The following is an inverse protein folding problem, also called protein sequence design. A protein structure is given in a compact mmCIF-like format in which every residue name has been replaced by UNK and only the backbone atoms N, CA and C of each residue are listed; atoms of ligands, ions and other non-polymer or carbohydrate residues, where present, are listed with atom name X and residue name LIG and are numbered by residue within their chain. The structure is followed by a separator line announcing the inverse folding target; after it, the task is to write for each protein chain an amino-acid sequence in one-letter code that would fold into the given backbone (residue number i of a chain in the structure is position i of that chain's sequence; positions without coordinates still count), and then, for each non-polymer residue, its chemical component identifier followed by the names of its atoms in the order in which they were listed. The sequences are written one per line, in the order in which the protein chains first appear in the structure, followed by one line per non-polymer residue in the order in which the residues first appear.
data_IF_152625507447
#
_entry.id   IF_152625507447
#
_cell.length_a   1.000
_cell.length_b   1.000
_cell.length_c   1.000
_cell.angle_alpha   90.00
_cell.angle_beta   90.00
_cell.angle_gamma   90.00
#
_symmetry.space_group_name_H-M   'P 1'
#
loop_
_entity.id
_entity.type
_entity.pdbx_description
1 polymer ?
#
# COMPACT_ATOMS: atom_id res chain seq x y z
N UNK A 1 -22.05 1.79 59.05
CA UNK A 1 -20.20 2.32 58.39
C UNK A 1 -19.91 1.24 58.03
N UNK A 2 -19.82 0.26 58.52
CA UNK A 2 -19.18 -1.07 57.51
C UNK A 2 -20.04 -1.43 55.58
N UNK A 3 -21.51 -1.51 56.14
CA UNK A 3 -22.45 -1.16 55.19
C UNK A 3 -21.88 -0.58 54.14
N UNK A 4 -22.07 0.78 54.20
CA UNK A 4 -21.46 1.97 53.40
C UNK A 4 -20.44 1.68 52.39
N UNK A 5 -19.66 0.97 53.48
CA UNK A 5 -18.24 1.17 52.86
C UNK A 5 -18.18 -0.07 52.12
N UNK A 6 -18.88 -1.23 52.14
CA UNK A 6 -18.83 -2.80 51.21
C UNK A 6 -19.38 -2.18 50.12
N UNK A 7 -20.42 -1.10 49.67
CA UNK A 7 -21.23 -0.56 48.71
C UNK A 7 -20.93 -0.04 48.14
N UNK A 8 -19.82 1.16 48.77
CA UNK A 8 -18.52 1.92 47.91
C UNK A 8 -17.57 0.97 47.32
N UNK A 9 -17.19 -0.03 47.87
CA UNK A 9 -16.15 -1.36 47.23
C UNK A 9 -16.96 -1.93 46.40
N UNK A 10 -18.03 -2.38 46.10
CA UNK A 10 -18.20 -3.04 45.15
C UNK A 10 -18.54 -2.10 43.64
N UNK A 11 -18.69 -1.03 43.96
CA UNK A 11 -19.24 0.04 42.84
C UNK A 11 -17.96 0.56 42.12
N UNK A 12 -16.71 0.29 42.87
CA UNK A 12 -15.53 0.49 42.50
C UNK A 12 -15.14 -0.23 42.19
N UNK A 13 -15.14 -1.34 42.38
CA UNK A 13 -14.85 -2.90 41.83
C UNK A 13 -15.87 -3.03 40.13
N UNK A 14 -17.03 -3.21 40.25
CA UNK A 14 -17.43 -2.88 39.11
C UNK A 14 -17.53 -1.73 37.90
N UNK A 15 -17.08 -0.74 38.46
CA UNK A 15 -16.58 0.14 37.70
C UNK A 15 -14.99 0.02 37.02
N UNK A 16 -14.35 -0.68 37.48
CA UNK A 16 -13.11 -1.43 37.50
C UNK A 16 -12.97 -2.80 36.00
N UNK A 17 -14.07 -3.51 36.58
CA UNK A 17 -14.37 -4.39 35.50
C UNK A 17 -14.66 -3.61 34.53
N UNK A 18 -15.69 -2.64 34.54
CA UNK A 18 -15.88 -2.17 32.99
C UNK A 18 -15.02 -1.79 32.27
N UNK A 19 -14.08 -1.06 32.73
CA UNK A 19 -12.99 -0.14 32.41
C UNK A 19 -12.45 -1.24 31.60
N UNK A 20 -12.26 -2.17 32.25
CA UNK A 20 -10.77 -3.36 31.69
C UNK A 20 -11.38 -3.85 30.76
N UNK A 21 -12.76 -4.08 30.79
CA UNK A 21 -13.52 -4.92 29.28
C UNK A 21 -13.74 -4.07 28.84
N UNK A 22 -14.32 -2.59 28.48
CA UNK A 22 -14.42 -1.74 28.01
C UNK A 22 -14.11 -1.16 26.91
N UNK A 23 -12.49 -0.79 28.02
CA UNK A 23 -11.98 0.35 27.70
C UNK A 23 -10.67 -0.38 27.10
N UNK A 24 -9.81 -1.23 27.85
CA UNK A 24 -8.81 -1.80 28.06
C UNK A 24 -8.60 -2.79 26.76
N UNK A 25 -9.26 -3.80 26.72
CA UNK A 25 -10.15 -4.67 25.58
C UNK A 25 -10.01 -4.56 24.44
N UNK A 26 -10.82 -3.37 24.18
CA UNK A 26 -11.39 -2.96 22.97
C UNK A 26 -10.25 -2.11 22.27
N UNK A 27 -9.23 -1.47 23.00
CA UNK A 27 -7.87 -0.50 22.78
C UNK A 27 -6.89 -2.14 21.99
N UNK A 28 -6.97 -2.78 22.95
CA UNK A 28 -5.70 -3.91 22.56
C UNK A 28 -6.66 -4.76 21.16
N UNK A 29 -7.82 -4.78 21.31
CA UNK A 29 -8.55 -5.42 19.77
C UNK A 29 -8.30 -4.59 18.57
N UNK A 30 -8.14 -3.05 18.68
CA UNK A 30 -8.39 -1.68 17.57
C UNK A 30 -6.92 -2.22 18.09
N UNK A 31 -5.77 -1.88 18.32
CA UNK A 31 -4.24 -2.03 18.04
C UNK A 31 -4.18 -3.18 17.36
N UNK A 32 -4.51 -4.49 17.70
CA UNK A 32 -4.31 -5.75 17.05
C UNK A 32 -4.74 -5.58 15.89
N UNK A 33 -6.14 -5.21 15.56
CA UNK A 33 -6.30 -5.19 14.09
C UNK A 33 -5.61 -4.09 13.08
N UNK A 34 -5.20 -3.28 13.93
CA UNK A 34 -4.11 -1.85 13.16
C UNK A 34 -3.31 -2.39 12.72
N UNK A 35 -2.32 -3.14 13.64
CA UNK A 35 -1.48 -3.75 13.35
C UNK A 35 -1.07 -4.81 11.89
N UNK A 36 -2.13 -5.66 11.95
CA UNK A 36 -2.63 -6.38 10.72
C UNK A 36 -2.82 -5.63 9.60
N UNK A 37 -4.03 -4.77 9.88
CA UNK A 37 -4.14 -3.86 8.57
C UNK A 37 -3.00 -3.39 8.00
N UNK A 38 -2.23 -2.22 8.82
CA UNK A 38 -1.09 -1.89 8.38
C UNK A 38 0.01 -2.91 7.98
N UNK A 39 0.18 -4.01 8.21
CA UNK A 39 1.13 -5.18 7.47
C UNK A 39 0.84 -5.37 5.91
N UNK A 40 -0.83 -5.60 6.24
CA UNK A 40 -1.57 -6.23 4.77
C UNK A 40 -1.41 -5.02 3.83
N UNK A 41 -1.85 -3.51 4.42
CA UNK A 41 -1.47 -2.69 3.21
C UNK A 41 -0.12 -2.10 3.38
N UNK A 42 1.03 -2.54 4.06
CA UNK A 42 2.55 -2.51 3.37
C UNK A 42 3.00 -3.06 2.56
N UNK A 43 2.33 -4.49 2.80
CA UNK A 43 2.76 -5.42 1.98
C UNK A 43 2.34 -5.45 0.70
N UNK A 44 1.00 -4.99 0.37
CA UNK A 44 0.44 -4.53 -0.91
C UNK A 44 1.00 -3.77 -1.94
N UNK A 45 1.32 -2.28 -0.74
CA UNK A 45 2.35 -1.64 -1.93
C UNK A 45 3.30 -1.94 -2.15
N UNK A 46 4.16 -2.26 -1.01
CA UNK A 46 5.76 -3.22 -1.94
C UNK A 46 5.52 -3.92 -3.14
N UNK A 47 4.47 -5.18 -2.68
CA UNK A 47 4.21 -6.20 -4.42
C UNK A 47 3.66 -5.26 -5.15
N UNK A 48 2.83 -4.86 -4.95
CA UNK A 48 2.54 -3.84 -6.30
C UNK A 48 3.85 -2.38 -6.83
N UNK A 49 4.54 -1.72 -6.07
CA UNK A 49 5.86 -1.12 -6.57
C UNK A 49 6.93 -1.97 -7.43
N UNK A 50 6.97 -3.06 -7.11
CA UNK A 50 8.34 -4.02 -6.84
C UNK A 50 7.99 -4.91 -8.54
N UNK A 51 6.62 -5.10 -8.50
CA UNK A 51 5.48 -5.70 -9.97
C UNK A 51 5.96 -4.38 -10.67
N UNK A 52 5.88 -3.63 -10.60
CA UNK A 52 5.86 -2.15 -11.48
C UNK A 52 7.31 -2.04 -12.19
N UNK A 53 8.25 -2.55 -11.00
CA UNK A 53 9.25 -1.44 -11.52
C UNK A 53 10.10 -2.46 -12.91
N UNK A 54 9.69 -4.34 -12.04
CA UNK A 54 10.10 -5.25 -13.01
C UNK A 54 9.23 -5.22 -14.19
N UNK A 55 8.20 -5.13 -14.09
CA UNK A 55 7.44 -5.10 -15.50
C UNK A 55 8.36 -3.46 -16.33
N UNK A 56 8.75 -2.19 -15.63
CA UNK A 56 8.98 -1.19 -16.57
C UNK A 56 10.56 -1.22 -17.15
N UNK A 57 11.21 -2.20 -16.45
CA UNK A 57 12.74 -2.51 -16.45
C UNK A 57 12.72 -3.58 -18.11
N UNK A 58 11.85 -4.37 -17.94
CA UNK A 58 11.64 -5.76 -19.10
C UNK A 58 10.56 -4.73 -20.30
N UNK A 59 10.45 -3.29 -19.89
CA UNK A 59 10.06 -2.75 -21.45
C UNK A 59 10.98 -2.12 -21.62
N UNK A 60 11.78 -1.38 -21.16
CA UNK A 60 13.05 -0.81 -21.46
C UNK A 60 13.97 -1.86 -22.20
N UNK A 61 14.47 -2.88 -21.47
CA UNK A 61 14.86 -3.71 -22.08
C UNK A 61 14.47 -4.24 -23.30
N UNK A 62 13.34 -4.64 -23.85
CA UNK A 62 12.46 -4.62 -25.03
C UNK A 62 12.66 -3.27 -26.04
N UNK A 63 12.35 -2.53 -25.43
CA UNK A 63 13.33 -1.19 -26.37
C UNK A 63 14.04 -0.72 -27.09
N UNK A 64 15.46 -1.31 -26.03
CA UNK A 64 16.87 -1.24 -26.15
C UNK A 64 17.04 -2.42 -27.15
N UNK A 65 16.35 -3.77 -27.32
CA UNK A 65 16.32 -4.98 -27.84
C UNK A 65 16.02 -4.07 -29.46
N UNK A 66 14.67 -3.53 -29.79
CA UNK A 66 14.22 -3.13 -30.98
C UNK A 66 15.06 -1.90 -31.83
N UNK A 67 16.18 -1.08 -30.77
CA UNK A 67 16.55 0.14 -31.52
C UNK A 67 17.69 -0.57 -32.25
N UNK A 68 18.57 -1.56 -31.36
CA UNK A 68 19.53 -2.38 -32.11
C UNK A 68 19.13 -3.29 -33.30
N UNK A 69 18.03 -3.61 -33.54
CA UNK A 69 16.95 -4.50 -34.54
C UNK A 69 17.02 -3.44 -35.55
N UNK A 70 16.40 -2.17 -35.00
CA UNK A 70 15.95 -1.44 -36.37
C UNK A 70 17.15 -0.55 -36.96
N UNK A 71 18.43 -0.83 -36.56
CA UNK A 71 19.41 0.17 -37.29
C UNK A 71 20.03 -0.60 -38.59
N UNK A 72 19.84 -1.82 -38.29
CA UNK A 72 20.31 -3.16 -39.64
C UNK A 72 18.96 -3.46 -40.61
N UNK A 73 18.55 -2.24 -40.26
CA UNK A 73 16.83 -3.18 -41.28
C UNK A 73 16.52 -1.61 -42.23
N UNK A 74 16.14 -1.99 -43.80
CA UNK A 74 15.91 -0.96 -44.37
C UNK A 74 14.25 -0.97 -44.10
N UNK A 75 13.67 -0.51 -43.23
CA UNK A 75 12.04 -0.61 -43.08
C UNK A 75 12.22 0.64 -41.88
N UNK A 76 12.71 1.74 -41.61
CA UNK A 76 12.92 2.42 -40.56
C UNK A 76 11.28 2.65 -40.19
N UNK A 77 10.32 3.23 -41.22
CA UNK A 77 9.01 3.45 -40.57
C UNK A 77 8.11 2.39 -39.55
N UNK A 78 8.26 1.30 -39.95
CA UNK A 78 7.51 -0.18 -39.27
C UNK A 78 8.23 -0.39 -37.86
N UNK A 79 9.41 -0.16 -37.99
CA UNK A 79 9.80 0.06 -36.58
C UNK A 79 9.90 1.19 -35.64
N UNK A 80 10.10 2.45 -36.33
CA UNK A 80 9.59 3.77 -35.86
C UNK A 80 7.93 3.52 -35.16
N UNK A 81 7.20 3.16 -35.69
CA UNK A 81 5.80 2.81 -35.10
C UNK A 81 5.80 2.14 -33.99
N UNK A 82 6.56 0.66 -34.47
CA UNK A 82 6.67 -0.23 -32.75
C UNK A 82 7.50 0.52 -31.76
N UNK A 83 8.56 1.31 -31.93
CA UNK A 83 9.28 2.24 -31.11
C UNK A 83 8.36 3.32 -30.11
N UNK A 84 7.68 3.79 -30.81
CA UNK A 84 6.74 5.02 -30.78
C UNK A 84 5.24 3.88 -29.74
N UNK A 85 4.75 2.97 -30.27
CA UNK A 85 4.01 2.24 -29.45
C UNK A 85 4.34 1.81 -28.04
N UNK A 86 5.73 1.33 -28.23
CA UNK A 86 6.28 0.74 -27.00
C UNK A 86 7.31 1.97 -25.93
N UNK A 87 7.18 3.42 -26.58
CA UNK A 87 7.68 4.37 -25.55
C UNK A 87 6.41 4.71 -24.75
N UNK A 88 5.06 5.19 -25.69
CA UNK A 88 4.05 5.40 -25.51
C UNK A 88 3.01 4.21 -24.51
N UNK A 89 3.31 3.05 -24.83
CA UNK A 89 3.24 2.16 -23.52
C UNK A 89 4.06 1.93 -22.49
N UNK A 90 4.79 2.62 -22.46
CA UNK A 90 5.97 2.90 -21.15
C UNK A 90 5.51 3.86 -20.40
N UNK A 91 5.18 5.51 -20.90
CA UNK A 91 4.88 5.86 -20.80
C UNK A 91 3.69 5.78 -19.86
N UNK A 92 2.60 5.53 -20.47
CA UNK A 92 1.32 5.35 -19.74
C UNK A 92 1.43 4.72 -18.74
N UNK A 93 2.22 3.35 -18.51
CA UNK A 93 2.38 2.50 -17.09
C UNK A 93 3.62 3.38 -16.28
N UNK A 94 4.31 4.33 -16.69
CA UNK A 94 4.85 5.19 -15.91
C UNK A 94 4.12 6.24 -15.16
N UNK A 95 2.87 6.72 -15.29
CA UNK A 95 2.27 8.10 -15.49
C UNK A 95 1.20 7.06 -14.37
N UNK A 96 1.14 5.97 -15.19
CA UNK A 96 -0.37 4.51 -13.91
C UNK A 96 0.43 4.74 -12.64
N UNK A 97 1.65 4.48 -12.74
CA UNK A 97 2.62 3.96 -11.26
C UNK A 97 2.86 4.81 -10.46
N UNK A 98 2.92 6.41 -11.08
CA UNK A 98 2.73 7.53 -10.22
C UNK A 98 1.39 7.68 -10.00
N UNK A 99 0.67 7.20 -10.41
CA UNK A 99 -1.04 7.66 -10.07
C UNK A 99 -1.37 6.44 -8.84
N UNK A 100 -0.79 5.25 -9.14
CA UNK A 100 -1.42 4.38 -8.22
C UNK A 100 -0.09 4.45 -6.92
N UNK A 101 1.03 4.91 -7.69
CA UNK A 101 2.16 5.45 -5.45
C UNK A 101 1.34 6.60 -5.37
N UNK A 102 0.87 7.57 -5.83
CA UNK A 102 0.24 8.81 -5.15
C UNK A 102 -0.92 8.34 -4.36
N UNK A 103 -1.47 7.24 -5.07
CA UNK A 103 -2.82 6.32 -4.15
C UNK A 103 -2.75 5.74 -2.92
N UNK A 104 -1.75 4.78 -2.52
CA UNK A 104 -0.77 4.29 -1.93
C UNK A 104 -0.46 4.74 -1.14
N UNK A 105 -0.39 6.14 -1.48
CA UNK A 105 0.63 6.68 -0.32
C UNK A 105 -0.32 7.75 0.48
N UNK A 106 -1.14 8.12 -0.13
CA UNK A 106 -2.71 8.55 0.57
C UNK A 106 -3.24 7.54 0.98
N UNK A 107 -3.29 6.20 0.53
CA UNK A 107 -3.62 5.03 2.04
C UNK A 107 -2.59 4.83 2.78
N UNK A 108 -1.57 5.04 2.79
CA UNK A 108 -0.35 4.73 3.80
C UNK A 108 -0.52 6.29 5.15
N UNK A 109 -0.65 7.24 4.19
CA UNK A 109 -0.73 8.56 4.85
C UNK A 109 -2.38 8.47 6.00
N UNK A 110 -3.17 8.31 5.31
CA UNK A 110 -4.43 8.34 6.43
C UNK A 110 -3.95 6.80 7.26
N UNK A 111 -3.15 6.14 7.17
CA UNK A 111 -2.98 4.84 8.62
C UNK A 111 -1.75 5.45 9.26
N UNK A 112 -1.33 6.18 9.13
CA UNK A 112 -0.44 6.80 9.63
C UNK A 112 -0.85 8.09 10.67
N UNK A 113 -1.58 8.93 10.18
CA UNK A 113 -2.07 9.70 10.79
C UNK A 113 -3.41 9.58 11.54
N UNK A 114 -3.32 7.91 11.88
CA UNK A 114 -4.72 7.75 12.74
C UNK A 114 -4.14 6.98 14.15
#
# INVERSE_FOLDING_TARGET
MAEVHRQIQMQLEDMLKSFHNELLTELEKKVELDARYLNAALKKYQMEHKSKGESLEKCQDELKKLRRKSQGSKNTSKYGDKEMQVSDWGRRRETVGEAGGVNGEKDLRFVLLL
#
